data_IF_037504381097
#
_entry.id   IF_037504381097
#
_cell.length_a   1.000
_cell.length_b   1.000
_cell.length_c   1.000
_cell.angle_alpha   90.00
_cell.angle_beta   90.00
_cell.angle_gamma   90.00
#
_symmetry.space_group_name_H-M   'P 1'
#
loop_
_entity.id
_entity.type
_entity.pdbx_description
1 polymer ?
#
# COMPACT_ATOMS: atom_id res chain seq x y z
N UNK A 1 -2.45 -17.97 -4.21
CA UNK A 1 -2.90 -16.72 -3.61
C UNK A 1 -3.87 -15.66 -4.42
N UNK A 2 -4.76 -14.89 -3.83
CA UNK A 2 -5.42 -13.87 -4.72
C UNK A 2 -4.61 -12.50 -4.92
N UNK A 3 -5.27 -12.01 -6.45
CA UNK A 3 -4.05 -10.58 -6.44
C UNK A 3 -4.47 -9.93 -6.17
N UNK A 4 -6.15 -9.89 -5.71
CA UNK A 4 -7.24 -8.29 -4.83
C UNK A 4 -8.14 -8.91 -4.56
N UNK A 5 -8.53 -8.12 -3.34
CA UNK A 5 -9.86 -8.38 -2.55
C UNK A 5 -10.90 -7.14 -2.93
N UNK A 6 -11.68 -7.62 -3.08
CA UNK A 6 -12.98 -6.11 -3.05
C UNK A 6 -13.32 -5.93 -2.11
N UNK A 7 -13.68 -4.69 -1.31
CA UNK A 7 -14.11 -4.28 -0.05
C UNK A 7 -15.18 -3.72 0.01
N UNK A 8 -16.25 -4.22 -0.53
CA UNK A 8 -17.68 -3.73 -0.77
C UNK A 8 -18.16 -4.30 0.64
N UNK A 9 -17.33 -4.93 1.59
CA UNK A 9 -18.46 -5.53 3.03
C UNK A 9 -17.79 -3.97 4.03
N UNK A 10 -16.69 -3.58 3.53
CA UNK A 10 -15.76 -2.70 4.61
C UNK A 10 -16.91 -1.30 4.07
N UNK A 11 -17.95 -1.32 3.19
CA UNK A 11 -18.95 -0.07 2.35
C UNK A 11 -18.02 0.76 1.56
N UNK A 12 -17.01 -0.11 1.27
CA UNK A 12 -15.61 0.83 0.08
C UNK A 12 -16.15 0.32 -1.44
N UNK A 13 -15.98 1.50 -2.15
CA UNK A 13 -16.09 0.75 -4.03
C UNK A 13 -14.79 0.90 -4.41
N UNK A 14 -13.87 -0.47 -4.21
CA UNK A 14 -12.45 -0.57 -4.41
C UNK A 14 -12.10 -1.88 -4.23
N UNK A 15 -11.08 -2.12 -4.54
CA UNK A 15 -9.76 -3.17 -4.56
C UNK A 15 -9.13 -2.78 -3.51
N UNK A 16 -8.56 -3.61 -2.75
CA UNK A 16 -7.16 -3.83 -2.36
C UNK A 16 -5.91 -5.22 -2.63
N UNK A 17 -4.90 -4.40 -3.45
CA UNK A 17 -4.32 -5.61 -3.73
C UNK A 17 -3.21 -6.28 -3.02
N UNK A 18 -3.04 -7.24 -3.55
CA UNK A 18 -1.68 -7.68 -2.59
C UNK A 18 -0.60 -7.46 -2.16
N UNK A 19 -0.23 -7.69 -1.18
CA UNK A 19 1.74 -7.38 -1.14
C UNK A 19 2.58 -7.43 -2.47
N UNK A 20 2.17 -8.43 -3.34
CA UNK A 20 3.05 -8.74 -4.54
C UNK A 20 2.40 -7.63 -5.70
N UNK A 21 1.29 -7.82 -5.75
CA UNK A 21 0.22 -7.23 -7.11
C UNK A 21 0.33 -5.71 -6.70
N UNK A 22 0.55 -5.29 -5.33
CA UNK A 22 0.68 -3.88 -5.10
C UNK A 22 1.87 -3.14 -5.67
N UNK A 23 3.02 -4.10 -5.61
CA UNK A 23 4.32 -3.40 -5.84
C UNK A 23 4.40 -3.16 -6.89
N UNK A 24 4.06 -4.61 -7.83
CA UNK A 24 3.66 -4.52 -9.45
C UNK A 24 2.63 -3.26 -9.74
N UNK A 25 1.57 -2.70 -9.29
CA UNK A 25 1.08 -2.23 -9.87
C UNK A 25 1.79 -0.78 -9.61
N UNK A 26 2.62 -0.42 -8.55
CA UNK A 26 3.12 0.82 -8.55
C UNK A 26 4.25 0.92 -9.36
N UNK A 27 4.60 -0.16 -9.51
CA UNK A 27 6.16 -0.11 -10.86
C UNK A 27 5.28 0.13 -12.31
N UNK A 28 4.47 -0.40 -12.40
CA UNK A 28 3.33 -0.36 -13.80
C UNK A 28 2.76 1.18 -13.89
N UNK A 29 2.50 1.92 -12.42
CA UNK A 29 1.69 3.37 -13.00
C UNK A 29 2.95 4.19 -12.91
N UNK A 30 4.15 4.13 -12.01
CA UNK A 30 5.28 4.99 -12.78
C UNK A 30 5.84 4.45 -14.20
N UNK A 31 5.83 3.64 -14.58
CA UNK A 31 6.29 3.15 -16.40
C UNK A 31 5.85 3.93 -16.92
N UNK A 32 4.21 3.85 -17.00
CA UNK A 32 3.10 4.74 -17.27
C UNK A 32 2.93 6.21 -17.39
N UNK A 33 3.90 6.61 -16.18
CA UNK A 33 3.48 8.13 -15.69
C UNK A 33 2.09 8.32 -15.30
N UNK A 34 1.57 7.78 -14.54
CA UNK A 34 0.84 7.94 -13.57
C UNK A 34 1.30 8.16 -12.32
N UNK A 35 1.15 9.42 -11.43
CA UNK A 35 1.32 9.16 -9.75
C UNK A 35 0.49 8.70 -9.04
N UNK A 36 1.16 8.54 -7.98
CA UNK A 36 0.21 7.52 -6.87
C UNK A 36 0.02 8.88 -5.62
N UNK A 37 -1.14 9.24 -5.48
CA UNK A 37 -1.81 10.34 -4.41
C UNK A 37 -1.44 9.92 -2.99
N UNK A 38 -1.98 8.54 -2.85
CA UNK A 38 -1.78 7.53 -1.46
C UNK A 38 -2.05 6.11 -1.60
N UNK A 39 -2.56 6.14 -0.62
CA UNK A 39 -3.27 4.51 -0.22
C UNK A 39 -3.61 4.24 0.96
N UNK A 40 -4.73 2.95 1.04
CA UNK A 40 -5.06 2.62 2.48
C UNK A 40 -4.79 1.10 2.38
N UNK A 41 -3.84 0.68 4.04
CA UNK A 41 -3.36 -0.71 4.22
C UNK A 41 -4.50 -1.62 4.73
N UNK A 42 -4.70 -2.05 4.33
CA UNK A 42 -5.67 -4.13 5.44
C UNK A 42 -4.84 -4.95 5.17
N UNK A 43 -5.21 -5.35 6.59
CA UNK A 43 -5.18 -6.45 7.08
C UNK A 43 -5.64 -8.02 6.54
N UNK A 44 -4.69 -8.64 6.09
CA UNK A 44 -5.99 -10.01 5.76
C UNK A 44 -6.13 -10.96 7.44
N UNK A 45 -7.62 -10.61 7.56
CA UNK A 45 -7.93 -12.07 8.72
C UNK A 45 -9.05 -12.37 8.09
N UNK A 46 -8.66 -14.00 7.88
CA UNK A 46 -9.40 -14.86 7.61
C UNK A 46 -9.76 -14.87 6.47
N UNK A 47 -9.06 -14.70 5.42
CA UNK A 47 -9.22 -14.14 3.89
C UNK A 47 -10.00 -13.08 3.36
N UNK A 48 -9.98 -12.44 4.79
CA UNK A 48 -11.22 -10.89 4.69
C UNK A 48 -10.60 -9.80 4.67
N UNK A 49 -10.31 -8.28 3.95
CA UNK A 49 -9.89 -7.47 4.19
C UNK A 49 -10.29 -6.54 5.55
N UNK A 50 -9.68 -6.39 6.54
CA UNK A 50 -9.98 -5.36 7.79
C UNK A 50 -9.23 -4.21 7.37
N UNK A 51 -9.68 -3.03 7.81
CA UNK A 51 -9.23 -2.08 7.76
C UNK A 51 -7.73 -1.55 9.13
N UNK A 52 -6.86 -1.19 8.76
CA UNK A 52 -5.48 -0.77 10.16
C UNK A 52 -5.58 0.82 10.50
N UNK A 53 -6.84 1.40 9.67
CA UNK A 53 -6.58 2.90 9.46
C UNK A 53 -5.34 3.34 9.54
N UNK A 54 -4.43 2.70 8.81
CA UNK A 54 -3.03 3.32 8.02
C UNK A 54 -3.18 3.63 6.77
N UNK A 55 -2.68 5.01 6.44
CA UNK A 55 -3.03 5.54 5.10
C UNK A 55 -1.61 6.20 5.11
N UNK A 56 -1.49 6.58 3.17
CA UNK A 56 -0.35 7.58 3.29
C UNK A 56 -0.71 8.49 2.03
N UNK A 57 -0.04 9.36 2.22
CA UNK A 57 -0.61 10.66 0.98
C UNK A 57 1.19 11.48 0.32
N UNK A 58 0.33 11.34 -0.59
CA UNK A 58 1.60 12.25 -1.85
C UNK A 58 1.63 13.16 -2.43
N UNK A 59 0.84 14.59 -2.14
CA UNK A 59 0.86 15.31 -3.17
C UNK A 59 1.88 15.88 -4.06
N UNK A 60 1.99 16.88 -5.22
CA UNK A 60 2.87 17.69 -5.69
C UNK A 60 3.54 18.71 -5.31
N UNK A 61 4.68 18.41 -5.22
CA UNK A 61 4.73 19.84 -4.83
C UNK A 61 4.88 20.82 -5.66
N UNK A 62 5.15 22.24 -4.99
CA UNK A 62 4.90 23.59 -5.44
C UNK A 62 6.28 23.65 -6.73
N UNK A 63 7.59 23.43 -6.86
CA UNK A 63 8.38 23.11 -7.58
C UNK A 63 8.96 21.77 -8.19
N UNK A 64 8.12 20.93 -8.12
CA UNK A 64 8.04 19.69 -8.49
C UNK A 64 7.80 19.38 -10.08
N UNK A 65 8.64 18.94 -11.10
CA UNK A 65 7.84 18.56 -12.18
C UNK A 65 6.95 17.56 -12.61
N UNK A 66 5.88 17.11 -13.11
CA UNK A 66 5.02 16.10 -13.37
C UNK A 66 5.86 14.84 -13.23
N UNK A 67 6.51 14.86 -13.88
CA UNK A 67 7.60 13.51 -14.00
C UNK A 67 8.44 13.04 -12.70
N UNK A 68 8.96 14.12 -11.87
CA UNK A 68 9.50 14.04 -10.53
C UNK A 68 8.65 13.40 -9.77
N UNK A 69 7.45 14.16 -9.27
CA UNK A 69 6.18 13.62 -8.81
C UNK A 69 5.54 12.31 -8.97
N UNK A 70 5.74 11.72 -10.54
CA UNK A 70 5.45 10.32 -10.63
C UNK A 70 6.62 9.45 -9.78
N UNK A 71 7.78 9.88 -10.01
CA UNK A 71 9.08 9.01 -9.35
C UNK A 71 8.50 8.93 -7.95
N UNK A 72 8.66 10.21 -7.25
CA UNK A 72 9.12 10.27 -5.85
C UNK A 72 7.06 9.88 -5.18
N UNK A 73 6.10 9.62 -5.71
CA UNK A 73 4.92 9.24 -5.70
C UNK A 73 4.98 7.96 -5.66
N UNK A 74 5.92 6.98 -6.54
CA UNK A 74 5.99 5.63 -6.79
C UNK A 74 7.17 5.05 -5.27
N UNK A 75 8.23 6.29 -4.99
CA UNK A 75 8.96 5.85 -4.03
C UNK A 75 8.13 5.50 -2.57
N UNK A 76 7.66 6.60 -2.34
CA UNK A 76 6.87 6.93 -1.15
C UNK A 76 5.92 5.75 -0.96
N UNK A 77 5.04 5.39 -2.06
CA UNK A 77 4.26 3.85 -2.37
C UNK A 77 5.32 2.82 -1.71
N UNK A 78 6.49 2.69 -2.83
CA UNK A 78 7.22 1.53 -2.35
C UNK A 78 7.25 0.84 -1.27
N UNK A 79 8.44 2.38 -0.32
CA UNK A 79 8.57 2.46 0.88
C UNK A 79 7.68 2.54 1.46
N UNK A 80 6.20 2.96 2.10
CA UNK A 80 5.33 2.79 3.12
C UNK A 80 4.91 1.26 2.72
N UNK A 81 4.71 0.58 1.74
CA UNK A 81 3.62 -0.80 1.68
C UNK A 81 5.40 -1.67 2.44
N UNK A 82 6.58 -1.59 2.04
CA UNK A 82 7.36 -2.43 2.35
C UNK A 82 7.86 -1.89 3.90
N UNK A 83 7.87 -0.88 4.77
CA UNK A 83 7.69 -0.77 6.20
C UNK A 83 6.91 -1.14 6.97
N UNK A 84 5.68 -1.48 6.18
CA UNK A 84 4.22 -1.78 6.53
C UNK A 84 4.33 -3.21 6.70
N UNK A 85 5.24 -4.47 5.76
CA UNK A 85 5.33 -5.65 5.95
C UNK A 85 6.58 -5.98 7.07
N UNK A 86 7.22 -5.01 7.35
CA UNK A 86 8.46 -5.47 8.38
C UNK A 86 8.09 -4.66 9.57
N UNK A 87 7.54 -3.90 10.28
CA UNK A 87 6.74 -3.42 11.38
C UNK A 87 5.73 -4.96 11.47
N UNK A 88 4.82 -5.50 10.66
CA UNK A 88 4.47 -6.40 10.81
C UNK A 88 4.92 -7.43 11.33
N UNK A 89 6.15 -8.27 10.66
CA UNK A 89 6.88 -9.29 10.93
C UNK A 89 7.29 -9.03 12.23
N UNK A 90 7.61 -7.66 12.92
CA UNK A 90 8.65 -7.52 14.03
C UNK A 90 7.50 -7.46 15.28
N UNK A 91 6.34 -7.36 14.64
CA UNK A 91 5.26 -7.72 15.59
C UNK A 91 5.02 -8.98 16.23
N UNK A 92 4.38 -9.65 15.41
CA UNK A 92 4.53 -11.03 14.70
C UNK A 92 5.57 -11.93 15.93
N UNK A 93 6.48 -11.74 15.59
CA UNK A 93 7.86 -12.17 15.61
C UNK A 93 8.07 -11.93 17.43
N UNK A 94 7.69 -10.45 17.87
CA UNK A 94 7.22 -10.17 19.74
C UNK A 94 6.34 -10.88 20.31
N UNK A 95 4.83 -11.05 20.06
CA UNK A 95 3.87 -11.99 20.49
C UNK A 95 4.21 -13.35 20.51
N UNK A 96 5.27 -14.21 19.75
CA UNK A 96 5.43 -15.67 19.56
C UNK A 96 6.68 -15.43 20.51
N UNK A 97 7.73 -14.75 20.60
CA UNK A 97 8.24 -14.69 22.40
C UNK A 97 8.10 -14.43 23.70
N UNK A 98 7.07 -13.90 23.57
CA UNK A 98 6.04 -13.90 24.84
C UNK A 98 5.21 -15.22 25.50
N UNK A 99 5.24 -15.95 25.00
CA UNK A 99 4.36 -17.02 25.20
C UNK A 99 4.70 -18.26 25.17
#
# INVERSE_FOLDING_TARGET
>A
MKLSYVLNELGIDGIAYSYETAIMKVRSFVEQRIPIVGGDVFLLVDDSPTSTDDSWYCEQMFHESYIDYVYRSGKVALEYINNQLVERLSNETFDRSTN
#
